data_IF_155740525697
#
_entry.id   IF_155740525697
#
_cell.length_a   1.000
_cell.length_b   1.000
_cell.length_c   1.000
_cell.angle_alpha   90.00
_cell.angle_beta   90.00
_cell.angle_gamma   90.00
#
_symmetry.space_group_name_H-M   'P 1'
#
loop_
_entity.id
_entity.type
_entity.pdbx_description
1 polymer ?
#
# COMPACT_ATOMS: atom_id res chain seq x y z
N UNK A 1 -57.04 -17.78 -3.85
CA UNK A 1 -55.87 -18.06 -3.87
C UNK A 1 -54.82 -16.93 -3.92
N UNK A 2 -55.54 -15.38 -4.60
CA UNK A 2 -55.03 -14.41 -4.90
C UNK A 2 -54.03 -13.91 -2.94
N UNK A 3 -54.94 -13.75 -2.12
CA UNK A 3 -54.36 -13.37 -0.78
C UNK A 3 -53.40 -14.46 -0.40
N UNK A 4 -52.94 -15.55 -0.71
CA UNK A 4 -51.83 -16.37 0.14
C UNK A 4 -50.73 -16.15 -0.75
N UNK A 5 -50.85 -15.20 -2.19
CA UNK A 5 -49.24 -15.08 -2.62
C UNK A 5 -48.73 -13.53 -1.94
N UNK A 6 -49.66 -12.83 -2.15
CA UNK A 6 -49.52 -11.12 -1.57
C UNK A 6 -48.40 -11.51 0.01
N UNK A 7 -48.95 -12.42 0.88
CA UNK A 7 -48.36 -12.27 2.24
C UNK A 7 -46.72 -13.00 2.08
N UNK A 8 -46.83 -13.96 0.93
CA UNK A 8 -45.65 -14.34 0.86
C UNK A 8 -44.44 -13.40 0.46
N UNK A 9 -45.28 -12.57 -0.66
CA UNK A 9 -44.01 -11.26 -1.21
C UNK A 9 -43.62 -10.72 -0.20
N UNK A 10 -44.75 -10.35 0.45
CA UNK A 10 -44.39 -8.91 1.37
C UNK A 10 -43.55 -9.93 2.69
N UNK A 11 -43.71 -10.79 2.93
CA UNK A 11 -42.78 -11.71 3.91
C UNK A 11 -40.91 -11.68 3.11
N UNK A 12 -41.14 -12.34 1.90
CA UNK A 12 -39.83 -12.39 1.23
C UNK A 12 -38.93 -10.95 1.06
N UNK A 13 -39.94 -9.30 0.68
CA UNK A 13 -39.21 -8.28 1.10
C UNK A 13 -38.70 -8.11 2.33
N UNK A 14 -39.60 -8.07 3.09
CA UNK A 14 -38.99 -7.88 4.57
C UNK A 14 -37.78 -8.56 5.10
N UNK A 15 -37.60 -9.94 5.07
CA UNK A 15 -36.75 -10.96 4.87
C UNK A 15 -34.95 -9.91 4.10
N UNK A 16 -35.29 -9.80 3.23
CA UNK A 16 -34.22 -8.88 2.48
C UNK A 16 -33.91 -8.21 2.99
N UNK A 17 -34.46 -6.92 3.46
CA UNK A 17 -34.21 -5.45 4.03
C UNK A 17 -33.65 -6.25 5.37
N UNK A 18 -33.99 -7.27 6.32
CA UNK A 18 -33.24 -7.49 7.17
C UNK A 18 -32.01 -7.87 7.19
N UNK A 19 -30.76 -9.05 5.64
CA UNK A 19 -30.04 -8.96 5.51
C UNK A 19 -28.99 -8.26 4.89
N UNK A 20 -29.77 -7.08 4.53
CA UNK A 20 -28.87 -5.95 4.00
C UNK A 20 -28.69 -5.02 5.26
N UNK A 21 -29.56 -4.66 6.16
CA UNK A 21 -29.09 -3.60 7.41
C UNK A 21 -28.68 -4.18 7.72
N UNK A 22 -28.09 -5.49 7.96
CA UNK A 22 -27.33 -6.13 9.04
C UNK A 22 -25.79 -6.56 8.62
N UNK A 23 -25.10 -5.84 7.37
CA UNK A 23 -23.88 -5.94 7.37
C UNK A 23 -23.30 -4.98 7.87
N UNK A 24 -22.24 -5.16 8.94
CA UNK A 24 -21.60 -3.93 9.52
C UNK A 24 -20.06 -4.05 8.26
N UNK A 25 -21.00 -2.49 7.72
CA UNK A 25 -19.66 -2.11 6.36
C UNK A 25 -19.40 -0.77 6.80
N UNK A 26 -19.10 -0.82 8.03
CA UNK A 26 -18.41 0.75 8.85
C UNK A 26 -17.40 -0.05 8.68
N UNK A 27 -16.20 -0.38 7.61
CA UNK A 27 -15.14 0.10 7.44
C UNK A 27 -14.93 1.72 7.98
N UNK A 28 -14.86 1.91 9.32
CA UNK A 28 -14.13 3.04 9.55
C UNK A 28 -12.85 2.87 9.47
N UNK A 29 -12.28 3.39 7.97
CA UNK A 29 -10.67 3.74 8.05
C UNK A 29 -10.40 4.62 8.81
N UNK A 30 -10.54 4.74 10.12
CA UNK A 30 -9.24 5.57 10.47
C UNK A 30 -8.06 6.20 9.81
N UNK A 31 -8.51 7.27 9.61
CA UNK A 31 -7.33 7.95 8.93
C UNK A 31 -6.22 8.05 9.63
N UNK A 32 -5.32 7.05 8.95
CA UNK A 32 -4.01 6.82 10.24
C UNK A 32 -3.22 8.15 9.34
N UNK A 33 -2.65 8.69 9.95
CA UNK A 33 -1.91 9.88 10.19
C UNK A 33 -0.86 8.61 10.06
N UNK A 34 0.09 9.30 9.05
CA UNK A 34 1.74 9.12 8.33
C UNK A 34 1.78 8.78 9.97
N UNK A 35 2.60 7.87 10.24
CA UNK A 35 3.29 8.08 11.79
C UNK A 35 4.50 9.31 11.88
N UNK A 36 4.30 10.14 12.68
CA UNK A 36 5.08 11.41 12.92
C UNK A 36 6.41 11.62 12.31
N UNK A 37 7.49 11.70 11.47
CA UNK A 37 8.49 12.01 11.29
C UNK A 37 9.01 10.39 10.45
N UNK A 38 8.21 9.74 10.11
CA UNK A 38 8.70 7.96 9.29
C UNK A 38 8.98 9.00 7.85
N UNK A 39 10.28 8.77 7.29
CA UNK A 39 10.53 8.62 6.11
C UNK A 39 10.78 7.32 5.11
N UNK A 40 10.25 6.68 3.76
CA UNK A 40 10.09 5.89 3.53
C UNK A 40 10.99 5.83 1.92
N UNK A 41 12.10 5.19 2.25
CA UNK A 41 12.90 5.16 0.74
C UNK A 41 12.66 3.83 -0.11
N UNK A 42 12.46 4.03 -1.38
CA UNK A 42 12.41 2.72 -2.38
C UNK A 42 13.95 3.27 -3.51
N UNK A 43 14.41 2.29 -3.52
CA UNK A 43 15.51 3.09 -4.39
C UNK A 43 16.24 4.09 -3.95
N UNK A 44 16.35 5.16 -4.38
CA UNK A 44 16.89 6.58 -3.95
C UNK A 44 15.71 7.66 -4.11
N UNK A 45 14.23 7.26 -4.17
CA UNK A 45 13.40 7.90 -4.00
C UNK A 45 12.49 7.64 -2.64
N UNK A 46 12.01 8.68 -2.51
CA UNK A 46 11.11 8.89 -1.06
C UNK A 46 9.99 8.96 -1.50
N UNK A 47 9.22 7.62 -1.04
CA UNK A 47 7.43 7.48 -1.52
C UNK A 47 6.64 7.58 -0.39
N UNK A 48 7.25 8.34 0.90
CA UNK A 48 6.56 8.75 2.07
C UNK A 48 5.41 9.51 1.94
N UNK A 49 4.91 9.87 0.60
CA UNK A 49 3.78 11.08 0.52
C UNK A 49 2.83 9.90 -0.08
N UNK A 50 3.28 8.69 -0.56
CA UNK A 50 2.22 7.90 -0.67
C UNK A 50 2.07 7.53 -2.25
N UNK A 51 0.98 7.37 -2.83
CA UNK A 51 0.55 7.13 -4.12
C UNK A 51 1.39 5.57 -4.37
N UNK A 52 1.41 5.67 -5.90
CA UNK A 52 2.33 5.28 -7.16
C UNK A 52 3.40 5.26 -7.97
N UNK A 53 4.33 4.43 -8.04
CA UNK A 53 5.52 4.53 -8.34
C UNK A 53 5.88 3.56 -9.35
N UNK A 54 6.49 3.58 -10.36
CA UNK A 54 6.86 2.31 -11.21
C UNK A 54 8.21 2.19 -11.05
N UNK A 55 8.62 0.99 -11.24
CA UNK A 55 9.60 0.46 -11.78
C UNK A 55 10.49 0.01 -13.05
N UNK A 56 11.45 0.17 -13.61
CA UNK A 56 11.82 -0.13 -14.50
C UNK A 56 13.00 -1.73 -14.47
N UNK A 57 13.74 -1.81 -15.66
CA UNK A 57 14.69 -2.96 -15.76
C UNK A 57 15.57 -2.86 -15.25
N UNK A 58 16.05 -1.69 -15.02
CA UNK A 58 17.06 -1.53 -14.63
C UNK A 58 17.09 -0.90 -13.04
N UNK A 59 15.99 -0.82 -12.41
CA UNK A 59 15.76 -1.07 -11.17
C UNK A 59 15.46 0.46 -10.97
N UNK A 60 15.43 1.28 -11.69
CA UNK A 60 14.88 3.19 -11.68
C UNK A 60 13.33 3.08 -10.80
N UNK A 61 13.35 4.04 -9.94
CA UNK A 61 12.06 4.48 -9.37
C UNK A 61 11.64 5.69 -9.60
N UNK A 62 10.17 5.17 -9.73
CA UNK A 62 9.67 6.73 -10.98
C UNK A 62 8.60 6.64 -10.22
N UNK A 63 7.68 8.40 -9.82
CA UNK A 63 6.22 8.30 -9.47
C UNK A 63 5.48 8.28 -10.79
N UNK A 64 4.37 7.72 -10.36
CA UNK A 64 3.38 7.55 -11.24
C UNK A 64 2.27 8.83 -10.75
N UNK A 65 2.05 9.09 -12.35
CA UNK A 65 1.11 10.79 -12.35
C UNK A 65 0.08 9.83 -12.83
N UNK A 66 -0.63 8.96 -13.61
CA UNK A 66 -1.66 8.41 -14.13
C UNK A 66 -3.16 8.63 -13.34
N UNK A 67 -3.92 8.72 -13.25
CA UNK A 67 -5.23 9.13 -12.92
C UNK A 67 -5.90 7.72 -12.43
N UNK A 68 -5.34 6.35 -12.15
CA UNK A 68 -5.27 5.05 -12.22
C UNK A 68 -4.26 4.55 -11.87
N UNK A 69 -4.60 2.75 -11.58
CA UNK A 69 -3.38 1.86 -11.04
C UNK A 69 -3.03 1.80 -12.27
N UNK A 70 -1.27 1.67 -11.96
CA UNK A 70 -0.37 1.12 -13.05
C UNK A 70 -0.73 -0.46 -13.29
N UNK A 71 -0.72 -0.92 -14.52
CA UNK A 71 -1.01 -2.08 -14.47
C UNK A 71 0.25 -3.66 -13.94
N UNK A 72 1.81 -2.96 -14.15
CA UNK A 72 2.26 -3.69 -13.31
C UNK A 72 3.49 -2.74 -13.19
N UNK A 73 4.18 -3.51 -12.51
CA UNK A 73 5.96 -3.11 -12.36
C UNK A 73 6.38 -1.85 -11.44
N UNK A 74 5.11 -1.85 -10.37
CA UNK A 74 4.88 -1.06 -9.53
C UNK A 74 5.07 -1.35 -7.70
N UNK A 75 5.18 0.23 -6.99
CA UNK A 75 5.05 0.51 -5.80
C UNK A 75 3.96 1.17 -5.27
N UNK A 76 3.53 0.54 -4.49
CA UNK A 76 2.26 1.55 -4.08
C UNK A 76 2.54 1.81 -2.29
N UNK A 77 2.50 3.13 -1.77
CA UNK A 77 2.51 2.90 -0.40
C UNK A 77 1.09 3.29 -0.24
N UNK A 78 0.60 2.85 0.85
CA UNK A 78 -0.55 3.46 1.28
C UNK A 78 -0.29 3.83 2.77
N UNK A 79 -0.89 5.32 2.93
CA UNK A 79 -0.38 6.18 3.99
C UNK A 79 -1.39 5.79 4.95
N UNK A 80 -2.23 5.33 4.80
CA UNK A 80 -3.46 4.90 5.90
C UNK A 80 -3.55 3.81 6.48
N UNK A 81 -2.49 2.87 5.60
CA UNK A 81 -2.26 1.31 6.34
C UNK A 81 -0.81 1.57 6.48
N UNK A 82 -0.09 2.18 6.66
CA UNK A 82 1.55 2.48 6.71
C UNK A 82 1.68 0.83 5.42
N UNK A 83 1.33 1.01 4.83
CA UNK A 83 1.82 -0.26 3.62
C UNK A 83 1.99 -0.23 2.86
N UNK A 84 3.62 -1.07 2.45
CA UNK A 84 4.37 -0.75 1.40
C UNK A 84 4.28 -2.08 0.25
N UNK A 85 3.27 -2.00 -1.08
CA UNK A 85 3.02 -2.90 -2.03
C UNK A 85 4.26 -3.03 -2.80
N UNK A 86 4.93 -4.16 -3.41
CA UNK A 86 6.14 -4.46 -4.33
C UNK A 86 4.47 -5.30 -5.39
N UNK A 87 4.59 -4.85 -6.07
CA UNK A 87 4.17 -5.64 -7.49
C UNK A 87 5.18 -5.88 -8.96
N UNK A 88 5.57 -6.92 -8.70
CA UNK A 88 6.01 -7.30 -10.17
C UNK A 88 7.86 -6.06 -10.12
N UNK A 89 7.90 -5.34 -8.82
CA UNK A 89 8.83 -4.59 -8.68
C UNK A 89 10.23 -4.87 -8.57
N UNK A 90 11.20 -4.55 -9.23
CA UNK A 90 12.47 -4.24 -9.60
C UNK A 90 13.38 -3.50 -9.24
N UNK A 91 14.25 -3.15 -8.28
CA UNK A 91 14.86 -2.28 -7.56
C UNK A 91 16.45 -2.88 -7.10
N UNK A 92 16.72 -2.12 -7.88
CA UNK A 92 18.61 -1.96 -7.98
C UNK A 92 19.49 -0.80 -7.29
N UNK A 93 18.80 0.25 -6.76
CA UNK A 93 19.33 1.63 -6.61
C UNK A 93 19.15 1.33 -4.94
N UNK A 94 19.91 2.11 -4.19
CA UNK A 94 20.04 1.59 -2.85
C UNK A 94 19.93 3.95 -1.98
N UNK A 95 19.30 3.86 -1.39
CA UNK A 95 19.23 5.00 -0.51
C UNK A 95 21.00 5.71 -0.73
N UNK A 96 20.75 6.98 -1.22
CA UNK A 96 22.29 7.62 -1.27
C UNK A 96 22.68 8.39 -0.03
N UNK A 97 24.19 8.07 0.45
CA UNK A 97 24.92 8.99 1.89
C UNK A 97 24.37 10.46 1.96
N UNK A 98 24.13 10.86 0.91
CA UNK A 98 23.57 12.00 0.91
C UNK A 98 22.09 12.53 1.36
N UNK A 99 21.58 11.71 0.94
CA UNK A 99 19.97 11.53 1.43
C UNK A 99 19.79 11.25 3.06
N UNK A 100 20.52 10.26 3.40
CA UNK A 100 20.79 9.35 4.78
C UNK A 100 21.62 8.56 4.68
N UNK A 101 22.12 9.09 6.34
CA UNK A 101 23.54 7.61 6.87
C UNK A 101 23.11 6.86 7.44
N UNK A 102 21.88 7.14 8.38
CA UNK A 102 21.49 5.59 8.90
C UNK A 102 20.96 4.70 8.12
N UNK A 103 19.98 4.71 7.30
CA UNK A 103 19.10 3.82 5.66
C UNK A 103 20.02 3.65 4.62
N UNK A 104 21.84 4.44 4.14
CA UNK A 104 22.38 4.18 3.21
C UNK A 104 22.80 2.96 2.57
N UNK A 105 22.83 2.87 1.52
CA UNK A 105 23.04 1.95 0.70
C UNK A 105 21.60 0.80 0.67
N UNK A 106 20.73 0.85 1.51
CA UNK A 106 19.17 -0.14 1.76
C UNK A 106 18.58 0.31 0.62
N UNK A 107 17.62 -0.63 -0.12
CA UNK A 107 16.88 -0.25 -1.52
C UNK A 107 15.68 -0.58 -0.87
N UNK A 108 15.14 -0.46 0.37
CA UNK A 108 14.28 -0.19 0.83
C UNK A 108 14.57 0.43 2.08
N UNK A 109 14.39 1.83 2.45
CA UNK A 109 14.94 2.49 3.94
C UNK A 109 14.20 3.29 4.51
N UNK A 110 13.58 2.69 6.11
CA UNK A 110 12.65 3.25 6.75
C UNK A 110 13.43 4.01 7.92
N UNK A 111 13.21 5.26 7.96
CA UNK A 111 13.45 5.78 8.81
C UNK A 111 12.68 6.92 10.09
N UNK A 112 12.13 6.57 11.05
CA UNK A 112 11.65 7.07 11.98
C UNK A 112 12.31 7.81 13.19
N UNK A 113 12.34 9.09 13.24
CA UNK A 113 13.22 9.78 14.25
C UNK A 113 12.19 9.94 15.53
N UNK A 114 11.21 9.33 15.34
CA UNK A 114 10.62 9.42 17.14
C UNK A 114 9.51 8.29 17.16
N UNK A 115 9.70 7.42 18.11
CA UNK A 115 8.89 5.82 18.05
C UNK A 115 9.24 4.85 17.18
N UNK A 116 8.17 4.23 16.97
CA UNK A 116 8.60 3.14 16.01
C UNK A 116 8.41 3.23 14.71
N UNK A 117 9.83 2.76 13.81
CA UNK A 117 9.72 2.90 12.19
C UNK A 117 9.00 1.25 11.80
N UNK A 118 7.68 0.85 12.49
CA UNK A 118 6.68 0.09 11.84
C UNK A 118 6.53 0.06 9.73
N UNK A 119 6.72 -0.85 9.77
CA UNK A 119 6.35 -0.68 7.87
C UNK A 119 5.57 -2.20 8.02
N UNK A 120 4.14 -2.01 6.88
CA UNK A 120 4.24 -3.52 6.79
C UNK A 120 4.37 -3.49 4.94
N UNK A 121 5.02 -4.91 4.58
CA UNK A 121 5.43 -4.52 3.21
C UNK A 121 4.76 -6.29 2.61
N UNK A 122 3.83 -5.84 1.47
CA UNK A 122 3.07 -6.60 0.67
C UNK A 122 3.79 -7.07 -0.15
N UNK A 123 4.06 -8.15 -1.12
CA UNK A 123 4.76 -8.82 -2.17
C UNK A 123 4.03 -9.35 -2.89
N UNK A 124 3.54 -8.57 -4.03
CA UNK A 124 2.69 -9.26 -5.03
C UNK A 124 3.62 -9.98 -6.59
N UNK A 125 3.43 -11.13 -6.67
CA UNK A 125 4.39 -11.77 -7.83
C UNK A 125 5.81 -11.85 -7.96
N UNK A 126 6.36 -11.58 -9.11
CA UNK A 126 7.89 -11.72 -8.55
C UNK A 126 8.82 -10.35 -8.20
N UNK A 127 8.54 -10.30 -7.28
CA UNK A 127 9.75 -8.97 -6.92
C UNK A 127 11.44 -9.21 -6.73
N UNK A 128 12.13 -8.11 -7.09
CA UNK A 128 13.58 -8.43 -7.82
C UNK A 128 13.78 -7.44 -6.83
N UNK A 129 14.83 -7.20 -5.53
CA UNK A 129 16.00 -6.41 -5.15
C UNK A 129 17.74 -6.73 -5.44
N UNK A 130 18.42 -6.44 -5.70
CA UNK A 130 19.45 -6.67 -6.52
C UNK A 130 20.63 -5.96 -6.79
N UNK A 131 21.71 -5.73 -6.22
CA UNK A 131 22.92 -5.32 -6.62
C UNK A 131 22.73 -3.98 -5.26
N UNK A 132 22.89 -4.16 -4.33
CA UNK A 132 22.74 -3.07 -3.56
C UNK A 132 23.36 -3.59 -1.92
N UNK A 133 24.04 -2.58 -1.10
CA UNK A 133 24.63 -3.39 0.06
C UNK A 133 23.47 -3.90 0.81
N UNK A 134 22.49 -3.44 1.00
CA UNK A 134 21.30 -3.79 2.41
C UNK A 134 19.96 -3.98 1.46
N UNK A 135 19.37 -4.85 1.12
CA UNK A 135 17.71 -5.07 1.16
C UNK A 135 16.99 -4.34 1.70
N UNK A 136 16.55 -4.57 3.17
CA UNK A 136 16.00 -3.86 3.70
C UNK A 136 16.80 -3.38 4.81
N UNK A 137 16.35 -1.60 5.17
CA UNK A 137 17.00 -1.50 6.45
C UNK A 137 15.47 -0.52 7.31
N UNK A 138 15.55 -0.43 8.48
CA UNK A 138 14.31 0.17 9.47
C UNK A 138 15.04 -0.19 10.93
#
# INVERSE_FOLDING_TARGET
MKKRIWNKVVSIFTAILLVVGLVPNTTITALAAVPEGQKIYVGNESVTNGGYWTTDSNGNVTAYTGGDTPTDNYIHYDVANNTLTLHNATIKESVSMDTSTLIAGAAIGVLNQSGDANLTITLEGDNTIAEVGKGIYV
#
